data_IF_782742647235
#
_entry.id   IF_782742647235
#
_cell.length_a   1.000
_cell.length_b   1.000
_cell.length_c   1.000
_cell.angle_alpha   90.00
_cell.angle_beta   90.00
_cell.angle_gamma   90.00
#
_symmetry.space_group_name_H-M   'P 1'
#
loop_
_entity.id
_entity.type
_entity.pdbx_description
1 polymer ?
#
# COMPACT_ATOMS: atom_id res chain seq x y z
N UNK A 1 -3.61 -9.58 -11.11
CA UNK A 1 -2.22 -9.05 -10.24
C UNK A 1 -1.47 -10.43 -9.26
N UNK A 2 -0.31 -10.50 -9.29
CA UNK A 2 0.27 -11.75 -8.30
C UNK A 2 1.48 -11.59 -7.54
N UNK A 3 1.57 -11.94 -6.20
CA UNK A 3 2.98 -11.52 -5.95
C UNK A 3 3.19 -12.90 -5.56
N UNK A 4 4.80 -13.64 -5.57
CA UNK A 4 5.10 -15.07 -4.98
C UNK A 4 5.82 -14.52 -3.96
N UNK A 5 5.70 -15.48 -3.06
CA UNK A 5 6.87 -15.40 -1.99
C UNK A 5 7.61 -17.54 -1.58
N UNK A 6 8.34 -17.63 -1.88
CA UNK A 6 8.46 -18.95 -1.25
C UNK A 6 9.69 -18.90 0.00
N UNK A 7 9.55 -20.53 0.75
CA UNK A 7 10.20 -20.31 1.91
C UNK A 7 9.70 -21.94 2.36
N UNK A 8 11.00 -22.63 2.58
CA UNK A 8 10.84 -23.55 3.05
C UNK A 8 9.94 -24.60 2.25
N UNK A 9 9.77 -24.80 1.03
CA UNK A 9 8.61 -25.74 -0.10
C UNK A 9 7.43 -25.19 0.27
N UNK A 10 7.46 -23.82 1.03
CA UNK A 10 6.05 -23.00 1.05
C UNK A 10 5.72 -21.98 0.22
N UNK A 11 5.01 -22.52 -0.77
CA UNK A 11 4.76 -21.15 -1.91
C UNK A 11 3.51 -20.15 -1.56
N UNK A 12 3.97 -19.25 -1.33
CA UNK A 12 2.47 -18.10 -0.95
C UNK A 12 2.44 -17.57 -2.09
N UNK A 13 1.10 -17.43 -2.65
CA UNK A 13 0.36 -16.74 -3.97
C UNK A 13 -0.22 -15.69 -3.73
N UNK A 14 -0.04 -14.61 -3.71
CA UNK A 14 -0.93 -13.44 -3.31
C UNK A 14 -1.66 -12.82 -5.09
N UNK A 15 -3.13 -12.56 -4.73
CA UNK A 15 -3.61 -12.59 -6.21
C UNK A 15 -4.88 -11.94 -5.64
N UNK A 16 -4.93 -10.48 -6.58
CA UNK A 16 -6.07 -9.66 -6.30
C UNK A 16 -6.19 -9.44 -7.71
N UNK A 17 -7.35 -8.83 -8.25
CA UNK A 17 -7.68 -8.16 -9.98
C UNK A 17 -8.17 -6.91 -9.59
N UNK A 18 -7.61 -6.05 -10.73
CA UNK A 18 -8.64 -4.56 -11.28
C UNK A 18 -10.25 -4.86 -10.52
N UNK A 19 -11.17 -4.37 -10.35
CA UNK A 19 -12.46 -4.07 -10.75
C UNK A 19 -12.46 -3.18 -12.12
N UNK A 20 -13.90 -2.93 -12.08
CA UNK A 20 -14.13 -1.80 -12.90
C UNK A 20 -13.98 -0.89 -12.93
N UNK A 21 -13.69 -0.25 -12.20
CA UNK A 21 -13.39 1.37 -11.39
C UNK A 21 -11.71 1.58 -10.83
N UNK A 22 -10.74 0.59 -12.02
CA UNK A 22 -9.45 0.92 -11.49
C UNK A 22 -9.29 0.38 -9.81
N UNK A 23 -9.73 -0.17 -9.03
CA UNK A 23 -9.50 -0.41 -7.60
C UNK A 23 -8.76 -2.14 -7.46
N UNK A 24 -8.17 -2.09 -6.82
CA UNK A 24 -7.54 -3.58 -6.58
C UNK A 24 -8.59 -4.07 -5.89
N UNK A 25 -8.91 -5.35 -5.70
CA UNK A 25 -10.00 -5.87 -5.13
C UNK A 25 -9.23 -7.66 -5.13
N UNK A 26 -9.91 -8.51 -4.15
CA UNK A 26 -9.62 -9.71 -3.98
C UNK A 26 -10.64 -10.43 -5.13
N UNK A 27 -10.15 -11.94 -4.91
CA UNK A 27 -10.97 -12.62 -6.17
C UNK A 27 -12.18 -12.76 -5.86
N UNK A 28 -13.31 -12.79 -6.25
CA UNK A 28 -14.67 -13.63 -5.96
C UNK A 28 -14.68 -15.27 -5.18
N UNK A 29 -15.15 -15.57 -4.68
CA UNK A 29 -15.23 -17.11 -4.54
C UNK A 29 -14.68 -17.72 -5.37
N UNK A 30 -16.03 -17.74 -6.44
CA UNK A 30 -15.62 -18.55 -7.52
C UNK A 30 -14.50 -18.72 -8.53
N UNK A 31 -13.90 -17.65 -8.58
CA UNK A 31 -12.66 -17.18 -9.47
C UNK A 31 -11.61 -17.77 -8.14
N UNK A 32 -11.82 -17.66 -7.05
CA UNK A 32 -10.31 -18.40 -6.26
C UNK A 32 -10.15 -19.54 -6.67
N UNK A 33 -11.45 -20.57 -6.21
CA UNK A 33 -12.16 -21.91 -6.63
C UNK A 33 -11.26 -22.60 -7.68
N UNK A 34 -11.25 -21.81 -9.19
CA UNK A 34 -11.12 -22.04 -10.53
C UNK A 34 -9.54 -21.35 -10.00
N UNK A 35 -9.46 -20.73 -9.84
CA UNK A 35 -7.42 -20.33 -9.98
C UNK A 35 -6.73 -21.11 -8.80
N UNK A 36 -7.44 -21.79 -7.58
CA UNK A 36 -6.74 -22.55 -6.76
C UNK A 36 -7.13 -24.60 -8.04
N UNK A 37 -7.67 -24.51 -8.43
CA UNK A 37 -8.01 -25.70 -9.27
C UNK A 37 -7.03 -25.75 -10.40
N UNK A 38 -6.47 -24.33 -10.81
CA UNK A 38 -5.57 -24.46 -12.01
C UNK A 38 -4.09 -24.68 -11.32
N UNK A 39 -3.57 -24.11 -10.11
CA UNK A 39 -2.72 -23.71 -9.30
C UNK A 39 -2.30 -25.42 -9.41
N UNK A 40 -3.28 -26.48 -8.34
CA UNK A 40 -3.40 -27.77 -8.28
C UNK A 40 -2.81 -28.55 -9.22
N UNK A 41 -2.93 -28.44 -10.30
CA UNK A 41 -2.34 -29.11 -11.45
C UNK A 41 -1.01 -28.65 -12.13
N UNK A 42 -0.92 -27.73 -11.54
CA UNK A 42 0.90 -27.62 -11.76
C UNK A 42 1.80 -26.93 -10.85
N UNK A 43 1.58 -27.81 -9.43
CA UNK A 43 2.27 -27.44 -8.00
C UNK A 43 3.32 -28.27 -8.38
N UNK A 44 4.40 -27.69 -8.10
CA UNK A 44 5.86 -28.64 -8.01
C UNK A 44 5.79 -29.95 -6.45
N UNK A 45 6.42 -31.13 -7.37
CA UNK A 45 5.97 -32.20 -6.32
C UNK A 45 6.88 -31.91 -4.52
N UNK A 46 6.06 -31.75 -3.63
CA UNK A 46 6.10 -31.49 -2.44
C UNK A 46 6.16 -30.26 -1.91
N UNK A 47 6.02 -29.59 -2.64
CA UNK A 47 5.79 -27.79 -2.57
C UNK A 47 4.56 -28.30 -1.97
N UNK A 48 3.83 -26.94 -0.81
CA UNK A 48 2.37 -26.63 -0.32
C UNK A 48 2.59 -25.29 -0.77
N UNK A 49 1.22 -25.37 -1.27
CA UNK A 49 1.02 -23.65 -2.39
C UNK A 49 -0.27 -23.41 -1.61
N UNK A 50 -0.20 -22.20 -0.86
CA UNK A 50 -1.10 -21.65 0.13
C UNK A 50 -1.35 -20.03 -1.08
N UNK A 51 -2.58 -19.87 -1.38
CA UNK A 51 -3.35 -18.70 -1.87
C UNK A 51 -4.16 -17.84 -1.10
N UNK A 52 -3.50 -17.21 -1.02
CA UNK A 52 -3.99 -16.04 -0.55
C UNK A 52 -4.99 -14.76 -1.10
N UNK A 53 -5.57 -14.60 -1.83
CA UNK A 53 -6.59 -13.22 -1.99
C UNK A 53 -7.81 -12.92 -0.74
N UNK A 54 -7.27 -11.52 -0.10
CA UNK A 54 -8.06 -10.86 0.55
C UNK A 54 -8.67 -9.18 0.66
N UNK A 55 -9.04 -8.79 0.92
CA UNK A 55 -8.97 -7.44 1.04
C UNK A 55 -7.99 -6.12 1.42
N UNK A 56 -7.51 -5.28 1.27
CA UNK A 56 -6.26 -4.73 0.89
C UNK A 56 -6.53 -4.39 2.78
N UNK A 57 -4.52 -4.59 2.94
CA UNK A 57 -4.46 -4.10 4.24
C UNK A 57 -4.66 -2.38 4.59
N UNK A 58 -4.85 -2.06 5.60
CA UNK A 58 -5.27 -0.97 5.74
C UNK A 58 -4.12 0.08 6.75
N UNK A 59 -3.68 1.23 5.87
CA UNK A 59 -2.45 1.65 5.67
C UNK A 59 -3.14 3.24 6.49
N UNK A 60 -2.21 3.50 8.22
CA UNK A 60 -2.76 4.73 8.24
C UNK A 60 -0.71 5.92 8.28
N UNK A 61 -1.53 7.01 8.11
CA UNK A 61 0.32 7.64 8.48
C UNK A 61 0.18 8.70 8.79
N UNK A 62 0.83 9.47 9.71
CA UNK A 62 1.31 10.90 10.57
C UNK A 62 2.05 12.17 9.49
N UNK A 63 2.08 12.80 8.85
CA UNK A 63 2.81 13.29 7.77
C UNK A 63 2.86 14.95 8.27
N UNK A 64 4.15 15.84 8.48
CA UNK A 64 4.32 17.31 8.10
C UNK A 64 4.95 17.60 6.89
N UNK A 65 3.83 18.36 6.00
CA UNK A 65 3.85 18.76 4.72
C UNK A 65 4.43 20.46 4.65
N UNK A 66 6.01 20.47 4.04
CA UNK A 66 6.22 22.33 3.84
C UNK A 66 6.15 22.26 2.75
N UNK A 67 5.18 23.37 1.98
CA UNK A 67 4.75 23.66 0.59
C UNK A 67 5.01 24.91 0.39
N UNK A 68 5.13 25.49 -1.26
CA UNK A 68 4.95 26.67 -1.44
C UNK A 68 4.08 27.30 -1.69
N UNK A 69 3.61 28.75 -1.49
CA UNK A 69 2.45 29.14 -1.62
C UNK A 69 2.03 29.79 -2.77
N UNK A 70 2.64 29.27 -3.59
CA UNK A 70 2.32 29.39 -4.93
C UNK A 70 1.87 28.16 -5.71
N UNK A 71 1.36 27.03 -5.07
CA UNK A 71 0.24 25.85 -5.15
C UNK A 71 -0.39 25.87 -3.67
N UNK A 72 -1.70 25.58 -4.44
CA UNK A 72 -2.83 25.21 -3.04
C UNK A 72 -2.62 23.93 -2.83
N UNK A 73 -2.74 23.48 -1.15
CA UNK A 73 -2.74 22.66 -0.53
C UNK A 73 -3.49 21.27 -1.39
N UNK A 74 -4.91 21.49 -1.80
CA UNK A 74 -5.52 20.31 -2.25
C UNK A 74 -4.83 19.83 -3.28
N UNK A 75 -4.12 20.39 -4.37
CA UNK A 75 -3.75 19.40 -5.57
C UNK A 75 -2.48 18.45 -4.64
N UNK A 76 -2.02 18.93 -3.07
CA UNK A 76 -0.95 17.85 -2.39
C UNK A 76 -1.73 16.65 -1.78
N UNK A 77 -2.45 16.88 -1.21
CA UNK A 77 -4.09 16.52 -0.81
C UNK A 77 -3.80 14.71 -1.71
N UNK A 78 -4.47 15.38 -2.99
CA UNK A 78 -5.21 14.22 -4.04
C UNK A 78 -4.15 13.32 -4.03
N UNK A 79 -2.16 13.74 -4.58
CA UNK A 79 -1.53 12.69 -4.75
C UNK A 79 -0.93 11.93 -3.53
N UNK A 80 -1.42 12.57 -1.85
CA UNK A 80 -1.20 11.22 -1.44
C UNK A 80 -2.50 10.02 -0.86
N UNK A 81 -3.98 10.95 -1.68
CA UNK A 81 -4.88 9.88 -1.49
C UNK A 81 -4.72 8.65 -2.27
N UNK A 82 -4.10 8.34 -3.57
CA UNK A 82 -4.71 8.04 -4.80
C UNK A 82 -3.95 6.92 -5.01
N UNK A 83 -2.80 6.73 -4.37
CA UNK A 83 -1.60 5.88 -4.53
C UNK A 83 -1.96 3.83 -4.27
N UNK A 84 -2.57 3.25 -5.05
CA UNK A 84 -2.44 1.59 -4.36
C UNK A 84 -1.61 1.28 -5.17
N UNK A 85 -0.11 0.82 -5.21
CA UNK A 85 0.36 -0.43 -5.63
C UNK A 85 0.24 -1.86 -5.28
N UNK A 86 0.51 -2.89 -6.10
CA UNK A 86 0.37 -3.94 -5.54
C UNK A 86 2.02 -4.53 -5.70
N UNK A 87 2.65 -5.01 -4.66
CA UNK A 87 4.16 -6.01 -4.97
C UNK A 87 4.30 -6.24 -3.23
N UNK A 88 3.66 -6.44 -2.28
CA UNK A 88 3.90 -7.20 -1.16
C UNK A 88 4.40 -7.07 0.16
N UNK A 89 4.98 -5.04 -0.52
CA UNK A 89 5.76 -4.56 0.44
C UNK A 89 5.28 -2.98 0.62
N UNK A 90 5.68 -2.39 1.51
CA UNK A 90 5.06 -1.17 2.00
C UNK A 90 6.80 -0.37 2.40
N UNK A 91 6.69 0.08 1.61
CA UNK A 91 8.34 0.89 2.05
C UNK A 91 8.29 2.55 2.59
N UNK A 92 8.47 2.73 3.48
CA UNK A 92 8.53 4.20 3.85
C UNK A 92 8.82 5.24 3.25
N UNK A 93 10.22 5.01 3.02
CA UNK A 93 11.10 5.84 2.30
C UNK A 93 10.40 5.84 0.81
N UNK A 94 9.96 4.92 -0.15
CA UNK A 94 9.05 5.38 -1.33
C UNK A 94 7.89 5.96 -1.14
N UNK A 95 6.95 5.88 0.03
CA UNK A 95 6.22 6.86 0.41
C UNK A 95 6.60 8.17 0.54
N UNK A 96 7.26 8.58 1.40
CA UNK A 96 8.01 9.95 1.54
C UNK A 96 8.59 10.71 0.45
N UNK A 97 9.04 9.94 -0.51
CA UNK A 97 9.48 10.17 -1.90
C UNK A 97 8.58 10.48 -2.96
N UNK A 98 7.54 9.82 -2.89
CA UNK A 98 6.35 10.10 -3.50
C UNK A 98 5.77 11.37 -3.25
N UNK A 99 5.50 11.74 -2.22
CA UNK A 99 5.10 12.77 -1.63
C UNK A 99 5.99 14.19 -1.53
N UNK A 100 7.19 14.19 -1.77
CA UNK A 100 8.00 14.71 -1.95
C UNK A 100 8.00 15.47 -3.38
N UNK A 101 7.89 14.23 -4.22
CA UNK A 101 8.03 14.44 -5.78
C UNK A 101 6.74 15.04 -5.96
N UNK A 102 5.95 15.61 -5.11
CA UNK A 102 4.25 16.35 -5.81
C UNK A 102 4.63 17.49 -5.63
N UNK A 103 4.49 18.42 -7.47
CA UNK A 103 4.65 19.75 -7.61
C UNK A 103 4.27 20.23 -6.34
N UNK A 104 5.01 21.60 -5.61
CA UNK A 104 4.70 22.01 -4.62
C UNK A 104 5.20 21.82 -3.31
N UNK A 105 5.43 20.49 -3.06
CA UNK A 105 6.70 20.41 -1.71
C UNK A 105 7.32 20.46 -2.17
N UNK A 106 7.80 21.24 -0.94
CA UNK A 106 9.40 21.26 -0.68
C UNK A 106 10.27 20.14 -0.11
N UNK A 107 9.87 19.92 1.39
CA UNK A 107 9.72 18.54 1.87
C UNK A 107 8.98 18.12 2.87
N UNK A 108 8.90 17.14 3.11
CA UNK A 108 7.84 16.44 4.11
C UNK A 108 7.88 15.35 5.46
N UNK A 109 8.16 14.89 6.38
CA UNK A 109 8.42 14.21 7.53
C UNK A 109 7.24 13.43 7.62
N UNK A 110 7.35 12.12 7.84
CA UNK A 110 6.63 11.31 8.14
C UNK A 110 7.17 10.91 9.91
N UNK A 111 6.11 11.32 9.98
CA UNK A 111 6.53 10.74 11.82
C UNK A 111 5.45 9.69 11.97
N UNK A 112 4.85 8.61 11.46
CA UNK A 112 4.00 7.68 11.87
C UNK A 112 3.13 7.06 10.54
N UNK A 113 3.34 5.63 10.78
CA UNK A 113 3.50 4.92 9.16
C UNK A 113 3.17 3.78 10.30
N UNK A 114 1.58 3.11 10.10
CA UNK A 114 1.17 1.58 10.76
C UNK A 114 0.73 0.95 9.56
N UNK A 115 0.51 -0.41 9.91
CA UNK A 115 -0.52 -1.14 9.05
C UNK A 115 -1.28 -2.19 9.72
N UNK A 116 -2.34 -2.49 8.81
CA UNK A 116 -2.90 -3.43 9.59
C UNK A 116 -3.66 -4.34 8.26
N UNK A 117 -3.07 -6.11 8.20
CA UNK A 117 -3.59 -6.73 6.87
C UNK A 117 -4.83 -7.64 7.72
N UNK A 118 -5.53 -8.23 7.12
CA UNK A 118 -5.99 -9.42 7.49
C UNK A 118 -6.03 -10.28 8.68
N UNK A 119 -4.86 -10.52 8.71
CA UNK A 119 -3.82 -11.48 9.32
C UNK A 119 -3.88 -10.88 10.74
N UNK A 120 -4.43 -9.46 10.79
CA UNK A 120 -3.95 -8.70 12.08
C UNK A 120 -4.99 -8.01 13.07
N UNK A 121 -5.55 -8.25 14.53
CA UNK A 121 -6.19 -7.50 14.92
C UNK A 121 -5.76 -6.22 15.02
N UNK A 122 -4.76 -5.72 14.95
CA UNK A 122 -4.19 -4.23 15.62
C UNK A 122 -3.18 -3.95 14.22
N UNK A 123 -3.41 -2.78 14.78
CA UNK A 123 -2.19 -1.98 13.60
C UNK A 123 -0.72 -1.82 14.16
N UNK A 124 0.20 -2.18 13.24
CA UNK A 124 1.61 -2.33 13.49
C UNK A 124 2.58 -1.34 13.35
N UNK A 125 3.43 -1.22 13.68
CA UNK A 125 4.44 0.18 12.99
C UNK A 125 5.14 -0.75 12.24
N UNK A 126 5.95 0.45 10.99
CA UNK A 126 6.38 0.46 9.58
C UNK A 126 7.63 0.60 9.80
N UNK A 127 8.62 0.07 10.49
CA UNK A 127 9.64 0.77 10.73
C UNK A 127 10.84 0.56 9.31
N UNK A 128 10.82 1.40 8.66
CA UNK A 128 11.43 1.66 6.87
C UNK A 128 10.85 0.59 6.08
N UNK A 129 10.32 -0.62 6.52
CA UNK A 129 9.25 -1.66 5.71
C UNK A 129 8.32 -1.98 6.17
N UNK A 130 7.46 -2.78 5.32
CA UNK A 130 6.27 -3.48 5.94
C UNK A 130 6.07 -4.90 4.84
N UNK A 131 5.89 -5.93 5.08
CA UNK A 131 5.24 -7.01 4.34
C UNK A 131 3.72 -6.75 4.61
N UNK A 132 3.33 -6.90 3.32
CA UNK A 132 1.82 -6.71 3.22
C UNK A 132 1.06 -8.06 3.03
N UNK A 133 0.11 -8.14 3.79
CA UNK A 133 -0.52 -9.30 3.58
C UNK A 133 -1.30 -10.25 2.93
N UNK A 134 -2.29 -8.92 1.97
CA UNK A 134 -2.97 -8.83 1.03
C UNK A 134 -2.29 -8.49 -0.66
N UNK A 135 -0.94 -8.18 -0.28
CA UNK A 135 0.18 -7.85 -1.15
C UNK A 135 -0.06 -6.49 -1.93
N UNK A 136 -1.39 -5.77 -1.30
CA UNK A 136 -1.60 -4.91 -2.07
C UNK A 136 -2.73 -3.46 -0.58
N UNK A 137 -2.41 -2.37 -0.40
CA UNK A 137 -2.96 -1.45 0.38
C UNK A 137 -4.08 -0.67 0.32
N UNK A 138 -4.53 0.02 1.12
CA UNK A 138 -5.90 1.37 1.00
C UNK A 138 -5.10 2.38 2.18
N UNK A 139 -5.36 3.16 2.06
CA UNK A 139 -4.59 4.55 3.34
C UNK A 139 -6.14 4.82 3.78
N UNK A 140 -6.63 4.64 4.95
CA UNK A 140 -7.16 5.11 6.29
C UNK A 140 -7.16 6.61 6.32
N UNK A 141 -7.56 7.33 5.99
CA UNK A 141 -7.34 8.57 6.22
C UNK A 141 -8.15 9.26 6.99
N UNK A 142 -9.05 8.77 7.65
CA UNK A 142 -9.81 9.00 8.84
C UNK A 142 -9.35 8.60 10.01
N UNK A 143 -8.38 7.46 9.51
CA UNK A 143 -7.16 7.47 11.05
C UNK A 143 -5.99 7.89 10.80
N UNK A 144 -5.95 8.74 9.68
CA UNK A 144 -4.25 9.36 9.26
C UNK A 144 -4.43 10.90 9.57
N UNK A 145 -3.22 11.75 10.12
CA UNK A 145 -3.10 13.23 10.47
C UNK A 145 -2.12 13.59 9.60
N UNK A 146 -2.41 14.73 8.79
CA UNK A 146 -1.78 15.69 7.86
C UNK A 146 -1.51 17.24 8.38
N UNK A 147 -0.25 17.42 8.46
CA UNK A 147 0.00 19.12 9.22
C UNK A 147 0.16 19.40 7.90
N UNK A 148 -0.26 20.46 6.67
CA UNK A 148 0.41 21.72 5.56
C UNK A 148 1.04 22.71 6.20
N UNK A 149 1.94 23.28 6.05
CA UNK A 149 2.99 24.02 6.38
C UNK A 149 3.65 25.34 5.21
N UNK A 150 3.20 26.29 5.10
CA UNK A 150 3.25 27.10 3.96
C UNK A 150 4.69 27.98 3.99
N UNK A 151 5.58 27.83 3.30
CA UNK A 151 6.56 28.35 3.34
C UNK A 151 6.41 29.49 2.09
N UNK A 152 6.45 30.93 2.44
CA UNK A 152 6.22 31.86 1.44
C UNK A 152 7.74 31.94 1.37
N UNK A 153 8.49 32.07 -0.27
CA UNK A 153 9.68 32.69 -0.54
C UNK A 153 9.94 34.05 0.16
N UNK A 154 10.98 34.00 1.04
CA UNK A 154 11.76 35.43 1.43
C UNK A 154 11.95 36.11 0.19
N UNK A 155 11.50 37.12 0.04
CA UNK A 155 11.70 38.30 -1.14
C UNK A 155 13.13 38.97 -0.99
N UNK A 156 13.81 38.46 -2.05
CA UNK A 156 15.14 38.62 -2.52
C UNK A 156 15.32 40.14 -3.24
#
# INVERSE_FOLDING_TARGET
MAAVHEADRQITLQVAKWDEGSQITPLSYPERMNFSNYIARSQPLGSQVTIVSTTADVVQLDMEIVYGTAFPASLIEETVATRQEFGGMLYAGQLLDAVVSSPGVLTATLSRLVRKGTDNPDYIPVDGYARLYASYFNYDLGGSSFTYVPLTPAHQ
#
